data_IF_781891579448
#
_entry.id   IF_781891579448
#
_cell.length_a   1.000
_cell.length_b   1.000
_cell.length_c   1.000
_cell.angle_alpha   90.00
_cell.angle_beta   90.00
_cell.angle_gamma   90.00
#
_symmetry.space_group_name_H-M   'P 1'
#
loop_
_entity.id
_entity.type
_entity.pdbx_description
1 polymer ?
#
# COMPACT_ATOMS: atom_id res chain seq x y z
N UNK A 1 24.31 -6.61 3.93
CA UNK A 1 23.88 -8.43 4.58
C UNK A 1 22.90 -8.99 5.07
N UNK A 2 22.83 -7.65 6.45
CA UNK A 2 21.82 -8.09 7.26
C UNK A 2 20.17 -8.32 6.37
N UNK A 3 20.08 -7.26 5.61
CA UNK A 3 18.40 -7.14 4.49
C UNK A 3 18.69 -8.06 3.81
N UNK A 4 19.83 -8.72 3.08
CA UNK A 4 19.94 -9.80 2.33
C UNK A 4 19.12 -11.33 3.28
N UNK A 5 20.01 -11.04 4.48
CA UNK A 5 19.67 -12.48 5.28
C UNK A 5 17.87 -12.21 5.58
N UNK A 6 17.67 -10.91 5.65
CA UNK A 6 16.45 -11.14 6.22
C UNK A 6 15.48 -11.48 5.27
N UNK A 7 15.56 -10.90 3.87
CA UNK A 7 14.78 -11.39 2.91
C UNK A 7 14.66 -12.34 2.56
N UNK A 8 15.75 -13.19 2.76
CA UNK A 8 16.24 -14.93 2.67
C UNK A 8 15.62 -15.51 3.64
N UNK A 9 14.65 -14.73 4.70
CA UNK A 9 14.15 -15.83 5.54
C UNK A 9 15.11 -15.94 6.80
N UNK A 10 16.47 -15.58 7.02
CA UNK A 10 17.22 -15.92 7.82
C UNK A 10 17.10 -14.68 8.69
N UNK A 11 16.24 -14.83 9.58
CA UNK A 11 16.02 -13.45 10.60
C UNK A 11 16.79 -13.62 11.82
N UNK A 12 17.38 -14.85 12.27
CA UNK A 12 18.17 -14.72 13.57
C UNK A 12 19.61 -14.41 13.15
N UNK A 13 20.51 -14.87 12.04
CA UNK A 13 21.11 -14.22 11.39
C UNK A 13 21.25 -13.09 11.05
N UNK A 14 20.62 -12.38 10.80
CA UNK A 14 20.45 -10.66 10.40
C UNK A 14 19.97 -10.26 11.50
N UNK A 15 19.54 -10.77 12.25
CA UNK A 15 19.81 -9.84 14.13
C UNK A 15 21.47 -10.30 14.47
N UNK A 16 22.12 -10.99 14.07
CA UNK A 16 23.55 -11.39 15.14
C UNK A 16 24.44 -10.61 14.06
N UNK A 17 24.42 -10.00 12.76
CA UNK A 17 24.95 -9.15 11.77
C UNK A 17 24.87 -8.13 12.19
N UNK A 18 23.26 -7.56 12.63
CA UNK A 18 23.15 -5.84 13.44
C UNK A 18 24.08 -6.03 14.71
N UNK A 19 23.91 -6.76 15.11
CA UNK A 19 24.07 -6.65 16.83
C UNK A 19 25.87 -6.67 16.61
N UNK A 20 26.56 -7.67 15.60
CA UNK A 20 27.66 -7.60 15.99
C UNK A 20 28.26 -5.75 15.08
N UNK A 21 27.71 -5.76 13.90
CA UNK A 21 28.04 -4.15 13.01
C UNK A 21 27.72 -3.16 14.68
N UNK A 22 26.88 -3.22 15.62
CA UNK A 22 26.85 -2.69 16.69
C UNK A 22 27.79 -2.42 17.53
N UNK A 23 28.67 -3.50 17.88
CA UNK A 23 29.63 -3.98 18.56
C UNK A 23 30.55 -3.43 18.46
N UNK A 24 31.17 -3.55 17.00
CA UNK A 24 32.05 -2.99 16.11
C UNK A 24 32.20 -1.56 15.88
N UNK A 25 31.24 -1.00 14.98
CA UNK A 25 30.88 0.57 15.16
C UNK A 25 30.73 1.73 15.86
N UNK A 26 30.29 0.83 17.01
CA UNK A 26 28.87 1.59 17.73
C UNK A 26 27.45 1.49 17.68
N UNK A 27 26.37 2.27 18.06
CA UNK A 27 25.36 2.59 17.88
C UNK A 27 24.95 3.86 17.00
N UNK A 28 24.17 3.63 16.14
CA UNK A 28 23.82 4.32 15.02
C UNK A 28 22.45 4.30 14.88
N UNK A 29 21.78 5.43 14.22
CA UNK A 29 20.43 5.57 13.79
C UNK A 29 20.01 4.31 13.62
N UNK A 30 20.32 4.02 11.63
CA UNK A 30 20.35 3.16 10.82
C UNK A 30 20.53 1.79 11.76
N UNK A 31 21.67 0.99 12.50
CA UNK A 31 21.69 -0.28 13.03
C UNK A 31 20.48 -0.52 14.60
N UNK A 32 20.43 0.29 14.86
CA UNK A 32 18.85 0.39 16.01
C UNK A 32 17.96 0.34 15.31
N UNK A 33 17.38 0.73 13.89
CA UNK A 33 16.44 1.12 13.70
C UNK A 33 15.98 -0.21 12.84
N UNK A 34 17.26 -0.76 12.19
CA UNK A 34 17.13 -2.17 11.94
C UNK A 34 16.87 -3.37 12.38
N UNK A 35 17.85 -3.51 13.44
CA UNK A 35 17.76 -4.37 14.56
C UNK A 35 16.39 -4.40 15.52
N UNK A 36 15.62 -3.34 15.61
CA UNK A 36 14.22 -3.27 16.17
C UNK A 36 14.15 -3.33 14.95
N UNK A 37 13.16 -3.33 13.64
CA UNK A 37 12.54 -3.62 12.89
C UNK A 37 12.66 -5.21 12.35
N UNK A 38 13.49 -6.01 12.65
CA UNK A 38 13.73 -7.37 12.80
C UNK A 38 13.35 -7.69 14.04
N UNK A 39 13.51 -7.37 15.33
CA UNK A 39 12.92 -7.72 16.91
C UNK A 39 11.55 -7.94 16.47
N UNK A 40 10.76 -6.81 16.31
CA UNK A 40 9.49 -6.72 16.19
C UNK A 40 9.05 -7.63 14.96
N UNK A 41 9.69 -8.03 13.75
CA UNK A 41 9.04 -8.89 12.84
C UNK A 41 8.85 -9.92 13.51
N UNK A 42 9.83 -10.43 14.47
CA UNK A 42 9.99 -11.98 15.39
C UNK A 42 9.22 -11.77 16.65
N UNK A 43 7.80 -10.93 16.84
CA UNK A 43 7.09 -10.90 18.14
C UNK A 43 7.93 -10.37 19.48
N UNK A 44 9.52 -9.83 19.16
CA UNK A 44 10.06 -9.25 20.08
C UNK A 44 9.71 -7.45 20.68
N UNK A 45 8.39 -7.28 20.84
CA UNK A 45 8.07 -5.91 20.52
C UNK A 45 8.83 -4.72 21.50
N UNK A 46 8.83 -5.85 22.70
CA UNK A 46 9.26 -4.95 23.86
C UNK A 46 10.73 -4.64 24.23
N UNK A 47 11.47 -5.57 22.82
CA UNK A 47 13.66 -5.01 22.84
C UNK A 47 13.21 -4.24 21.67
N UNK A 48 12.41 -4.40 20.78
CA UNK A 48 12.25 -3.63 19.39
C UNK A 48 12.51 -1.63 19.80
N UNK A 49 11.49 -1.86 21.47
CA UNK A 49 10.89 -0.27 21.36
C UNK A 49 11.59 0.27 21.79
N UNK A 50 13.00 -0.02 22.83
CA UNK A 50 14.29 1.54 22.81
C UNK A 50 15.10 1.49 21.80
N UNK A 51 15.21 0.48 20.63
CA UNK A 51 16.09 0.29 19.73
C UNK A 51 15.30 1.77 18.57
N UNK A 52 13.99 1.61 18.59
CA UNK A 52 13.70 2.90 17.54
C UNK A 52 13.49 3.88 18.31
N UNK A 53 13.41 3.97 19.79
CA UNK A 53 13.24 5.27 20.33
C UNK A 53 14.54 5.94 20.08
N UNK A 54 16.19 5.58 20.28
CA UNK A 54 17.53 6.01 20.17
C UNK A 54 17.43 6.11 18.60
N UNK A 55 16.77 5.24 17.34
CA UNK A 55 17.24 6.17 16.21
C UNK A 55 15.70 7.07 15.66
N UNK A 56 15.26 7.68 16.42
CA UNK A 56 13.79 8.45 16.78
C UNK A 56 14.75 10.18 17.42
N UNK A 57 15.64 9.34 18.45
CA UNK A 57 16.37 10.57 19.31
C UNK A 57 17.46 11.18 18.26
N UNK A 58 17.91 10.03 17.62
CA UNK A 58 19.59 10.19 16.74
C UNK A 58 19.08 10.79 15.31
N UNK A 59 18.27 10.48 14.88
CA UNK A 59 17.88 10.87 13.76
C UNK A 59 16.04 11.99 13.61
N UNK A 60 15.90 12.67 14.27
CA UNK A 60 14.46 13.15 14.48
C UNK A 60 13.49 13.26 13.45
N UNK A 61 14.10 13.97 12.47
CA UNK A 61 12.86 13.48 11.35
C UNK A 61 12.82 12.42 10.33
N UNK A 62 13.77 11.67 10.62
CA UNK A 62 13.65 10.57 9.71
C UNK A 62 12.34 9.78 10.11
N UNK A 63 11.22 10.25 8.97
CA UNK A 63 9.97 9.77 8.53
C UNK A 63 9.61 7.69 8.83
N UNK A 64 10.19 7.41 8.11
CA UNK A 64 10.51 5.72 8.54
C UNK A 64 10.63 5.56 9.96
N UNK A 65 11.95 6.35 10.88
CA UNK A 65 12.09 5.54 12.27
C UNK A 65 10.48 6.33 12.85
N UNK A 66 9.75 7.34 12.37
CA UNK A 66 8.72 7.53 12.93
C UNK A 66 7.54 6.69 12.88
N UNK A 67 7.63 6.10 11.50
CA UNK A 67 6.47 5.59 11.17
C UNK A 67 6.13 3.92 11.91
N UNK A 68 7.71 3.41 11.84
CA UNK A 68 8.10 2.09 12.16
C UNK A 68 7.63 2.19 14.13
N UNK A 69 7.94 3.00 14.76
CA UNK A 69 7.59 3.06 15.70
C UNK A 69 6.44 3.34 16.41
N UNK A 70 5.46 3.98 15.63
CA UNK A 70 3.87 4.16 15.79
C UNK A 70 3.30 2.62 15.19
N UNK A 71 3.67 2.13 14.23
CA UNK A 71 3.29 0.54 14.44
C UNK A 71 3.64 -0.67 15.46
N UNK A 72 5.21 -0.18 16.17
CA UNK A 72 5.19 -0.96 17.07
C UNK A 72 4.16 -0.77 18.07
N UNK A 73 3.65 0.57 18.25
CA UNK A 73 2.86 1.17 19.86
C UNK A 73 1.49 0.56 19.14
N UNK A 74 0.88 0.48 18.04
CA UNK A 74 -0.42 -0.33 17.99
C UNK A 74 0.17 -1.38 18.00
N UNK A 75 0.86 -2.66 17.08
CA UNK A 75 1.13 -3.92 17.39
C UNK A 75 1.13 -4.28 19.02
N UNK A 76 1.42 -3.38 20.03
CA UNK A 76 1.84 -3.36 21.53
C UNK A 76 0.30 -3.04 22.28
N UNK A 77 -0.85 -3.11 21.51
CA UNK A 77 -2.16 -2.84 21.87
C UNK A 77 -2.01 -1.57 22.72
N UNK A 78 -1.37 -0.25 22.47
CA UNK A 78 -1.14 1.05 23.16
C UNK A 78 -1.43 2.07 21.97
N UNK A 79 -2.09 2.07 21.17
CA UNK A 79 -2.30 3.08 19.72
C UNK A 79 -2.63 4.52 20.36
N UNK A 80 -3.08 4.83 21.47
CA UNK A 80 -2.74 6.06 22.25
C UNK A 80 -1.70 7.02 22.17
N UNK A 81 -0.77 5.97 22.30
CA UNK A 81 1.00 6.34 22.23
C UNK A 81 1.58 6.92 21.02
N UNK A 82 0.85 6.19 20.03
CA UNK A 82 0.83 6.71 18.60
C UNK A 82 1.01 8.52 18.46
N UNK A 83 -0.18 8.89 18.88
CA UNK A 83 -0.64 10.37 18.76
C UNK A 83 0.60 11.61 18.17
N UNK A 84 1.89 11.42 19.52
CA UNK A 84 2.42 12.53 19.85
C UNK A 84 3.41 12.36 18.24
N UNK A 85 3.88 11.14 18.02
CA UNK A 85 4.27 10.87 16.74
C UNK A 85 3.80 10.82 15.20
N UNK A 86 1.96 10.52 15.46
CA UNK A 86 1.68 10.54 14.02
C UNK A 86 2.12 12.25 13.90
N UNK A 87 1.22 13.31 15.03
CA UNK A 87 1.11 14.62 14.33
C UNK A 87 2.54 15.15 14.26
N UNK A 88 3.86 14.39 14.93
CA UNK A 88 5.28 14.69 14.21
C UNK A 88 5.16 14.61 12.38
N UNK A 89 4.81 12.85 12.36
CA UNK A 89 5.06 12.33 10.92
C UNK A 89 4.59 13.57 10.03
N UNK A 90 3.15 14.13 10.29
CA UNK A 90 2.04 14.87 9.11
C UNK A 90 3.15 16.02 9.50
N UNK A 91 3.35 16.70 10.27
CA UNK A 91 3.86 18.25 10.74
C UNK A 91 5.11 17.91 9.38
N UNK A 92 6.09 16.79 9.70
CA UNK A 92 7.23 16.71 8.38
C UNK A 92 6.22 16.43 6.84
N UNK A 93 5.78 15.35 6.48
CA UNK A 93 4.91 15.38 5.44
C UNK A 93 3.70 15.30 5.29
N UNK A 94 2.88 15.88 5.37
CA UNK A 94 1.14 16.57 5.57
C UNK A 94 0.54 15.29 4.94
N UNK A 95 0.89 15.05 3.72
CA UNK A 95 0.35 14.02 2.94
C UNK A 95 0.97 12.68 2.75
N UNK A 96 1.71 12.16 3.54
CA UNK A 96 2.08 10.78 3.51
C UNK A 96 0.76 10.07 3.52
N UNK A 97 0.27 9.42 2.98
CA UNK A 97 -0.71 8.20 3.11
C UNK A 97 -0.42 6.85 4.16
N UNK A 98 0.92 6.81 4.44
CA UNK A 98 1.08 5.86 5.39
C UNK A 98 0.83 6.54 6.84
N UNK A 99 1.17 8.04 6.99
CA UNK A 99 1.00 8.14 8.30
C UNK A 99 -0.74 8.72 8.52
N UNK A 100 -1.55 8.62 7.27
CA UNK A 100 -2.37 8.96 7.47
C UNK A 100 -3.34 7.46 7.52
N UNK A 101 -2.79 6.37 6.77
CA UNK A 101 -3.25 5.50 7.05
C UNK A 101 -3.16 4.49 8.97
N UNK A 102 -2.05 5.26 9.61
CA UNK A 102 -1.65 5.14 10.82
C UNK A 102 -3.13 5.81 11.78
N UNK A 103 -3.12 6.95 11.27
CA UNK A 103 -4.12 7.89 12.53
C UNK A 103 -5.58 7.64 11.75
N UNK A 104 -6.14 6.76 10.71
CA UNK A 104 -6.89 6.16 10.61
C UNK A 104 -7.35 5.02 11.64
N UNK A 105 -6.15 4.11 11.53
CA UNK A 105 -6.04 2.89 12.40
C UNK A 105 -6.53 3.32 13.98
N UNK A 106 -5.86 4.12 14.37
CA UNK A 106 -5.60 4.80 15.61
C UNK A 106 -6.86 5.19 16.31
N UNK A 107 -7.58 5.97 15.22
CA UNK A 107 -8.77 6.60 15.49
C UNK A 107 -9.86 5.17 15.45
N UNK A 108 -9.77 4.51 14.60
CA UNK A 108 -10.47 3.18 14.71
C UNK A 108 -10.25 1.88 16.07
N UNK A 109 -9.10 2.06 16.40
CA UNK A 109 -9.20 1.42 17.85
C UNK A 109 -9.31 1.89 18.73
N UNK A 110 -9.45 2.92 18.79
CA UNK A 110 -9.95 3.89 19.77
C UNK A 110 -11.56 4.76 20.16
N UNK A 111 -11.90 4.11 19.24
CA UNK A 111 -13.49 4.38 18.77
C UNK A 111 -13.82 6.13 18.37
N UNK A 112 -12.73 6.92 18.14
CA UNK A 112 -12.36 8.00 17.67
C UNK A 112 -13.38 8.32 15.92
N UNK A 113 -14.58 9.12 16.24
CA UNK A 113 -15.55 9.30 15.02
C UNK A 113 -15.00 9.95 14.10
N UNK A 114 -13.76 10.50 13.90
CA UNK A 114 -13.02 11.06 12.95
C UNK A 114 -12.21 9.68 11.51
N UNK A 115 -12.75 8.67 12.54
CA UNK A 115 -12.39 7.65 11.46
C UNK A 115 -13.80 7.59 10.27
N UNK A 116 -14.70 7.57 10.57
CA UNK A 116 -15.18 7.71 9.79
C UNK A 116 -15.55 9.17 8.74
N UNK A 117 -15.07 10.51 9.08
CA UNK A 117 -14.76 11.36 8.49
C UNK A 117 -13.68 11.01 7.33
N UNK A 118 -12.44 10.26 7.51
CA UNK A 118 -11.16 10.25 6.94
C UNK A 118 -11.53 9.25 5.80
N UNK A 119 -12.61 7.87 5.97
CA UNK A 119 -12.70 6.79 5.85
C UNK A 119 -14.19 6.85 5.14
N UNK A 120 -14.89 8.05 4.73
CA UNK A 120 -15.80 8.05 4.03
C UNK A 120 -15.74 6.72 2.83
N UNK A 121 -16.66 5.36 2.89
CA UNK A 121 -15.74 4.54 1.61
C UNK A 121 -17.30 4.66 0.68
N UNK A 122 -18.54 5.26 0.71
CA UNK A 122 -19.65 5.93 0.29
C UNK A 122 -19.24 6.54 -0.71
N UNK A 123 -18.28 7.36 -0.10
CA UNK A 123 -17.61 9.38 -0.92
C UNK A 123 -16.46 8.67 -2.02
N UNK A 124 -15.89 7.80 -1.18
CA UNK A 124 -14.39 7.64 -1.56
C UNK A 124 -14.29 6.67 -2.47
N UNK A 125 -14.80 5.17 -2.23
CA UNK A 125 -15.09 4.05 -3.18
C UNK A 125 -15.80 4.31 -4.47
N UNK A 126 -15.30 3.97 -5.73
CA UNK A 126 -16.70 3.94 -6.52
C UNK A 126 -15.74 3.00 -7.76
N UNK A 127 -16.80 2.41 -8.41
CA UNK A 127 -16.82 1.79 -9.69
C UNK A 127 -17.03 2.02 -10.73
N UNK A 128 -16.27 1.97 -11.66
CA UNK A 128 -16.13 2.47 -13.60
C UNK A 128 -16.57 1.41 -14.01
N UNK A 129 -17.38 1.91 -15.50
CA UNK A 129 -16.86 0.50 -16.62
C UNK A 129 -16.29 1.71 -17.09
N UNK A 130 -15.20 1.13 -17.71
CA UNK A 130 -14.57 1.45 -18.76
C UNK A 130 -15.05 2.04 -20.27
N UNK A 131 -14.86 2.68 -21.12
CA UNK A 131 -15.32 3.21 -22.20
C UNK A 131 -14.88 2.29 -23.74
N UNK A 132 -15.51 2.11 -24.16
CA UNK A 132 -14.89 1.21 -25.24
C UNK A 132 -14.39 2.43 -26.48
N UNK A 133 -12.71 1.80 -26.41
CA UNK A 133 -12.02 2.42 -27.05
C UNK A 133 -12.48 2.71 -28.82
N UNK A 134 -11.54 3.96 -29.23
CA UNK A 134 -12.13 4.12 -30.62
C UNK A 134 -11.50 2.86 -31.23
N UNK A 135 -11.89 2.16 -32.66
CA UNK A 135 -11.74 1.18 -33.51
C UNK A 135 -11.84 -0.10 -32.71
N UNK A 136 -12.44 -0.77 -31.50
CA UNK A 136 -12.83 -2.05 -31.17
C UNK A 136 -14.76 -1.84 -31.18
N UNK A 137 -15.21 -2.77 -31.14
CA UNK A 137 -16.70 -3.36 -31.52
C UNK A 137 -16.97 -2.86 -30.55
N UNK A 138 -16.67 -3.44 -29.06
CA UNK A 138 -17.23 -3.85 -27.59
C UNK A 138 -16.12 -3.92 -26.69
N UNK A 139 -16.42 -3.64 -25.72
CA UNK A 139 -15.46 -3.89 -24.40
C UNK A 139 -14.67 -5.11 -24.20
N UNK A 140 -15.71 -5.79 -24.57
CA UNK A 140 -14.68 -7.63 -24.34
C UNK A 140 -13.88 -7.99 -25.19
N UNK A 141 -13.98 -7.32 -26.29
CA UNK A 141 -13.28 -7.21 -27.41
C UNK A 141 -11.81 -6.77 -26.97
N UNK A 142 -11.75 -5.35 -26.85
CA UNK A 142 -10.96 -4.80 -26.34
C UNK A 142 -10.03 -5.44 -25.13
N UNK A 143 -10.99 -5.72 -24.47
CA UNK A 143 -10.36 -6.94 -23.03
C UNK A 143 -9.52 -7.92 -22.93
N UNK A 144 -10.22 -8.72 -23.94
CA UNK A 144 -9.37 -9.90 -24.89
C UNK A 144 -8.38 -9.70 -25.30
N UNK A 145 -8.08 -8.49 -26.32
CA UNK A 145 -6.93 -8.40 -27.18
C UNK A 145 -5.96 -7.62 -25.95
N UNK A 146 -6.28 -6.95 -24.84
CA UNK A 146 -5.71 -6.13 -23.68
C UNK A 146 -4.82 -7.14 -23.06
N UNK A 147 -5.46 -8.38 -22.80
CA UNK A 147 -5.55 -9.39 -21.46
C UNK A 147 -3.89 -10.07 -22.15
N UNK A 148 -4.61 -10.69 -23.64
CA UNK A 148 -3.41 -11.33 -24.55
C UNK A 148 -2.39 -10.87 -24.75
N UNK A 149 -2.45 -8.90 -24.81
CA UNK A 149 -0.70 -8.47 -24.63
C UNK A 149 -0.31 -8.20 -23.33
N UNK A 150 -0.54 -7.86 -22.66
CA UNK A 150 -0.53 -7.65 -20.76
C UNK A 150 0.06 -9.28 -20.10
N UNK A 151 -0.27 -10.19 -21.14
CA UNK A 151 0.08 -11.77 -20.40
C UNK A 151 1.56 -11.92 -21.04
N UNK A 152 1.46 -11.07 -22.57
CA UNK A 152 3.07 -11.43 -22.94
C UNK A 152 4.13 -10.82 -22.09
N UNK A 153 3.62 -9.59 -21.32
CA UNK A 153 4.83 -9.02 -20.81
C UNK A 153 5.45 -9.46 -19.40
N UNK A 154 4.71 -9.98 -18.76
CA UNK A 154 4.83 -11.10 -17.68
C UNK A 154 6.01 -12.06 -18.11
N UNK A 155 7.45 -11.71 -17.82
CA UNK A 155 8.17 -12.83 -18.38
C UNK A 155 9.31 -13.31 -16.93
N UNK A 156 8.63 -12.79 -15.69
CA UNK A 156 8.99 -12.93 -14.63
C UNK A 156 8.50 -14.70 -14.27
N UNK A 157 8.60 -15.32 -13.67
CA UNK A 157 7.91 -16.63 -13.42
C UNK A 157 7.94 -16.67 -11.46
N UNK A 158 7.85 -15.25 -10.86
CA UNK A 158 8.02 -15.29 -9.59
C UNK A 158 7.48 -13.81 -8.68
N UNK A 159 6.76 -14.06 -7.78
CA UNK A 159 6.84 -12.67 -6.96
C UNK A 159 7.34 -11.81 -7.26
N UNK A 160 7.59 -10.50 -7.31
CA UNK A 160 8.58 -9.07 -7.20
C UNK A 160 8.86 -9.27 -5.51
N UNK A 161 10.09 -8.89 -5.25
CA UNK A 161 10.29 -9.34 -3.77
C UNK A 161 10.19 -7.30 -3.43
N UNK A 162 9.92 -7.75 -1.94
CA UNK A 162 9.10 -6.53 -1.50
C UNK A 162 7.96 -5.80 -1.76
N UNK A 163 7.21 -6.32 -2.33
CA UNK A 163 6.10 -6.15 -3.24
C UNK A 163 4.63 -7.21 -2.73
N UNK A 164 3.67 -6.34 -2.56
CA UNK A 164 2.30 -6.73 -2.42
C UNK A 164 1.62 -7.99 -2.85
N UNK A 165 2.06 -8.27 -4.17
CA UNK A 165 1.73 -9.79 -4.31
C UNK A 165 2.33 -11.07 -4.71
N UNK A 166 1.40 -11.61 -3.86
CA UNK A 166 1.79 -13.27 -3.26
C UNK A 166 1.19 -14.18 -4.51
N UNK A 167 2.10 -15.19 -4.74
CA UNK A 167 1.65 -16.01 -5.89
C UNK A 167 1.02 -15.45 -6.79
N UNK A 168 2.35 -14.70 -7.41
CA UNK A 168 1.50 -14.18 -8.97
C UNK A 168 3.02 -13.14 -9.30
N UNK A 169 2.88 -12.75 -10.20
CA UNK A 169 3.54 -12.16 -11.39
C UNK A 169 3.31 -10.23 -11.58
N UNK A 170 4.17 -9.70 -11.73
CA UNK A 170 4.57 -8.05 -11.82
C UNK A 170 4.75 -7.92 -13.31
N UNK A 171 4.52 -7.31 -14.10
CA UNK A 171 5.60 -6.31 -15.06
C UNK A 171 6.48 -5.20 -14.72
N UNK A 172 7.16 -5.28 -14.77
CA UNK A 172 8.71 -3.95 -14.60
C UNK A 172 8.49 -2.75 -15.42
N UNK A 173 8.54 -1.84 -14.66
CA UNK A 173 8.63 -0.20 -15.47
C UNK A 173 6.78 0.08 -15.21
N UNK A 174 7.19 1.45 -15.86
CA UNK A 174 5.22 1.85 -15.84
C UNK A 174 4.84 1.71 -17.36
N UNK A 175 3.57 1.01 -16.80
CA UNK A 175 3.17 0.10 -17.92
C UNK A 175 2.35 1.27 -18.88
N UNK A 176 1.67 2.03 -17.97
CA UNK A 176 0.47 3.26 -19.04
C UNK A 176 2.08 4.47 -20.01
N UNK A 177 3.29 4.16 -19.42
CA UNK A 177 4.19 4.82 -20.69
C UNK A 177 4.67 3.80 -21.91
N UNK A 178 4.20 2.90 -22.09
CA UNK A 178 4.57 1.71 -23.05
C UNK A 178 3.37 2.22 -23.85
N UNK A 179 3.78 2.33 -25.11
CA UNK A 179 3.71 2.99 -26.58
C UNK A 179 2.53 2.10 -27.47
N UNK A 180 2.87 0.84 -26.66
CA UNK A 180 1.60 -0.24 -27.78
C UNK A 180 0.35 0.51 -27.63
N UNK A 181 -0.55 0.78 -28.90
CA UNK A 181 -1.58 0.80 -29.08
C UNK A 181 -2.74 0.56 -28.41
N UNK A 182 -2.92 -0.68 -27.82
CA UNK A 182 -3.46 -0.87 -26.66
C UNK A 182 -3.25 -0.70 -25.37
N UNK A 183 -2.18 -0.54 -25.01
CA UNK A 183 -2.29 0.35 -23.56
C UNK A 183 -2.51 1.70 -23.51
N UNK A 184 -2.29 2.54 -24.93
CA UNK A 184 -2.22 3.32 -24.67
C UNK A 184 -4.20 3.80 -24.85
N UNK A 185 -4.91 3.05 -25.41
CA UNK A 185 -6.48 2.91 -25.64
C UNK A 185 -7.01 2.20 -24.68
N UNK A 186 -6.11 1.57 -23.54
CA UNK A 186 -6.94 1.57 -22.27
C UNK A 186 -6.74 2.71 -21.40
N UNK A 187 -5.02 3.39 -21.42
CA UNK A 187 -5.29 4.48 -20.81
C UNK A 187 -5.87 6.12 -20.89
N UNK A 188 -6.63 5.69 -22.13
CA UNK A 188 -7.61 7.19 -22.53
C UNK A 188 -8.92 6.58 -21.88
N UNK A 189 -9.53 5.50 -22.24
CA UNK A 189 -10.61 4.75 -20.89
C UNK A 189 -10.30 5.78 -19.62
N UNK A 190 -9.34 4.81 -19.02
CA UNK A 190 -8.94 4.70 -17.80
C UNK A 190 -9.08 6.42 -17.42
N UNK A 191 -8.44 7.20 -18.53
CA UNK A 191 -8.43 8.67 -17.76
C UNK A 191 -9.87 9.31 -17.84
N UNK A 192 -10.60 9.13 -18.65
CA UNK A 192 -12.05 9.27 -18.53
C UNK A 192 -12.74 8.66 -17.10
N UNK A 193 -12.49 7.98 -16.88
CA UNK A 193 -12.73 7.11 -15.14
C UNK A 193 -12.48 8.20 -14.42
N UNK A 194 -11.24 8.39 -14.17
CA UNK A 194 -10.47 8.95 -13.15
C UNK A 194 -10.97 10.60 -13.25
N UNK A 195 -10.94 11.00 -14.21
CA UNK A 195 -11.85 12.75 -14.64
C UNK A 195 -13.33 12.41 -13.81
N UNK A 196 -13.66 11.19 -14.05
CA UNK A 196 -15.31 11.27 -14.07
C UNK A 196 -15.33 11.03 -12.38
N UNK A 197 -14.26 10.47 -11.75
CA UNK A 197 -13.93 10.13 -10.19
C UNK A 197 -13.66 11.49 -9.95
N UNK A 198 -13.07 12.52 -10.49
CA UNK A 198 -12.79 13.92 -9.62
C UNK A 198 -13.66 14.84 -9.53
N UNK A 199 -14.38 14.48 -10.89
CA UNK A 199 -15.74 15.59 -11.01
C UNK A 199 -16.62 15.26 -9.87
N UNK A 200 -16.66 14.18 -9.26
CA UNK A 200 -17.75 13.46 -8.33
C UNK A 200 -17.43 13.74 -6.84
N UNK A 201 -16.04 14.35 -6.29
CA UNK A 201 -15.50 14.17 -5.40
C UNK A 201 -16.21 15.97 -4.39
N UNK A 202 -15.98 15.71 -3.46
CA UNK A 202 -16.63 17.09 -3.14
C UNK A 202 -15.73 18.27 -2.37
N UNK A 203 -15.59 19.09 -2.83
CA UNK A 203 -14.69 20.16 -2.25
C UNK A 203 -14.77 20.36 -0.61
N UNK A 204 -13.60 20.21 -0.78
CA UNK A 204 -12.95 20.25 1.31
C UNK A 204 -11.70 20.36 1.31
N UNK A 205 -11.56 21.68 1.64
CA UNK A 205 -9.78 22.22 1.92
C UNK A 205 -8.90 21.43 3.30
N UNK A 206 -9.93 20.90 3.96
CA UNK A 206 -9.63 20.39 5.03
C UNK A 206 -9.04 19.22 5.62
N UNK A 207 -9.74 18.28 4.89
CA UNK A 207 -9.38 16.84 4.69
C UNK A 207 -8.45 16.23 3.77
N UNK A 208 -7.39 15.62 4.23
CA UNK A 208 -6.26 15.13 3.71
C UNK A 208 -6.30 15.20 2.49
N UNK A 209 -7.52 14.21 1.90
CA UNK A 209 -7.26 13.64 0.53
C UNK A 209 -7.63 14.88 -0.15
N UNK A 210 -8.87 15.37 0.15
CA UNK A 210 -9.43 16.26 -0.67
C UNK A 210 -9.14 17.28 -0.93
N UNK A 211 -8.23 18.17 0.01
CA UNK A 211 -7.33 19.16 0.00
C UNK A 211 -6.58 19.41 -1.11
N UNK A 212 -5.86 18.06 -1.67
CA UNK A 212 -5.21 17.78 -2.82
C UNK A 212 -5.84 17.72 -4.25
N UNK A 213 -7.36 17.93 -4.18
CA UNK A 213 -7.95 18.04 -5.70
C UNK A 213 -7.45 19.12 -5.93
N UNK A 214 -7.19 18.92 -7.77
CA UNK A 214 -6.11 20.18 -8.81
C UNK A 214 -6.81 19.93 -10.46
N UNK A 215 -6.57 20.59 -10.82
CA UNK A 215 -7.28 20.67 -12.75
C UNK A 215 -5.97 19.74 -13.13
N UNK A 216 -5.43 19.18 -12.86
CA UNK A 216 -4.92 17.99 -13.55
C UNK A 216 -4.02 17.10 -12.32
N UNK A 217 -3.81 15.61 -13.00
CA UNK A 217 -2.87 14.73 -12.73
C UNK A 217 -1.75 13.89 -12.98
N UNK A 218 -0.67 13.01 -12.52
CA UNK A 218 -0.22 12.53 -13.28
C UNK A 218 0.78 11.29 -12.72
N UNK A 219 0.47 9.99 -13.63
CA UNK A 219 0.73 8.99 -12.95
C UNK A 219 1.84 8.53 -12.54
N UNK A 220 1.93 8.29 -11.49
CA UNK A 220 3.67 8.01 -10.76
C UNK A 220 3.74 6.89 -10.42
N UNK A 221 2.95 5.53 -10.86
CA UNK A 221 3.15 4.53 -11.34
C UNK A 221 1.76 3.48 -12.08
N UNK A 222 2.52 2.78 -12.70
CA UNK A 222 1.13 1.28 -13.14
C UNK A 222 1.77 0.61 -13.43
N UNK A 223 1.51 -0.86 -13.46
CA UNK A 223 1.35 -1.94 -13.10
C UNK A 223 0.68 -2.85 -14.12
N UNK A 224 0.85 -4.36 -14.45
CA UNK A 224 -0.17 -5.23 -14.34
C UNK A 224 0.63 -6.29 -13.75
N UNK A 225 -0.59 -7.23 -12.85
CA UNK A 225 -0.91 -8.32 -12.01
C UNK A 225 -1.30 -9.34 -12.32
N UNK A 226 -0.38 -10.14 -12.84
CA UNK A 226 -1.21 -11.87 -12.97
C UNK A 226 -1.51 -12.84 -11.92
N UNK A 227 -2.28 -12.88 -11.05
CA UNK A 227 -2.06 -13.70 -9.99
C UNK A 227 -2.41 -15.57 -10.59
N UNK A 228 -1.38 -16.14 -9.81
CA UNK A 228 -2.23 -17.57 -10.08
C UNK A 228 -3.29 -18.06 -9.31
N UNK A 229 -2.68 -19.57 -9.52
CA UNK A 229 -4.36 -20.15 -8.45
C UNK A 229 -3.97 -20.11 -6.90
N UNK A 230 -4.72 -19.37 -5.87
CA UNK A 230 -4.82 -18.59 -4.33
C UNK A 230 -3.68 -17.53 -4.18
N UNK A 231 -3.50 -16.54 -5.26
CA UNK A 231 -2.60 -15.92 -5.65
C UNK A 231 -3.37 -14.31 -5.17
N UNK A 232 -2.90 -13.34 -4.19
CA UNK A 232 -3.61 -12.25 -3.41
C UNK A 232 -2.51 -11.39 -3.47
N UNK A 233 -3.53 -9.83 -2.97
CA UNK A 233 -2.69 -8.90 -2.41
C UNK A 233 -2.01 -9.19 -0.84
N UNK A 234 -1.00 -8.62 -0.34
CA UNK A 234 -1.35 -8.60 1.44
C UNK A 234 -2.15 -6.99 1.42
N UNK A 235 -2.08 -6.95 2.86
CA UNK A 235 -3.09 -5.65 2.85
C UNK A 235 -1.25 -4.36 3.02
N UNK A 236 -1.98 -3.56 2.12
CA UNK A 236 -0.71 -2.30 1.84
C UNK A 236 -1.54 -0.78 1.71
N UNK A 237 -0.94 0.11 1.56
CA UNK A 237 -1.06 1.32 1.27
C UNK A 237 0.12 1.30 0.57
N UNK A 238 -0.68 2.64 -0.34
CA UNK A 238 0.45 3.52 -1.40
C UNK A 238 0.88 4.90 -1.03
N UNK A 239 1.84 4.88 -0.46
CA UNK A 239 2.25 5.66 0.73
C UNK A 239 2.79 7.32 -0.40
N UNK A 240 3.16 7.28 -1.82
CA UNK A 240 3.30 8.22 -2.65
C UNK A 240 1.95 8.63 -3.35
N UNK A 241 1.59 7.95 -3.93
CA UNK A 241 -0.17 8.18 -4.48
C UNK A 241 -0.99 8.74 -3.68
N UNK A 242 -1.57 10.06 -4.40
CA UNK A 242 -2.57 10.78 -4.11
C UNK A 242 -4.29 9.58 -3.68
N UNK A 243 -4.04 9.02 -5.04
CA UNK A 243 -5.50 8.57 -5.88
C UNK A 243 -4.54 6.78 -6.42
N UNK A 244 -5.76 5.96 -6.06
CA UNK A 244 -5.12 4.65 -6.14
C UNK A 244 -6.66 4.07 -7.04
N UNK A 245 -5.86 3.13 -8.59
CA UNK A 245 -7.09 2.29 -9.29
C UNK A 245 -6.96 1.17 -9.33
N UNK A 246 -7.26 0.20 -9.37
CA UNK A 246 -7.27 -1.11 -10.14
C UNK A 246 -8.35 -1.38 -11.38
N UNK A 247 -7.94 -2.04 -11.89
CA UNK A 247 -8.86 -2.15 -13.52
C UNK A 247 -8.18 -3.77 -12.99
N UNK A 248 -9.69 -4.23 -13.53
CA UNK A 248 -9.75 -6.13 -13.90
C UNK A 248 -9.86 -6.45 -14.86
N UNK A 249 -9.30 -6.79 -15.49
CA UNK A 249 -9.02 -6.92 -17.25
C UNK A 249 -9.25 -8.23 -17.86
N UNK A 250 -9.38 -9.70 -16.78
CA UNK A 250 -9.42 -10.82 -17.00
C UNK A 250 -9.72 -11.35 -15.65
N UNK A 251 -11.38 -11.92 -15.33
CA UNK A 251 -11.59 -12.10 -13.72
C UNK A 251 -11.94 -13.92 -14.37
N UNK A 252 -11.91 -14.62 -13.29
CA UNK A 252 -12.68 -16.18 -13.43
C UNK A 252 -13.64 -16.11 -12.96
N UNK A 253 -14.86 -16.89 -13.28
CA UNK A 253 -15.71 -16.97 -12.49
C UNK A 253 -16.21 -17.48 -11.14
N UNK A 254 -16.42 -16.06 -10.73
CA UNK A 254 -15.98 -15.54 -9.19
C UNK A 254 -17.55 -16.10 -8.12
N UNK A 255 -18.71 -16.84 -9.01
CA UNK A 255 -20.29 -16.61 -8.63
C UNK A 255 -20.28 -17.13 -7.87
N UNK A 256 -19.51 -18.23 -7.32
CA UNK A 256 -19.70 -19.04 -5.97
C UNK A 256 -18.58 -18.77 -4.62
N UNK A 257 -17.95 -17.50 -4.59
CA UNK A 257 -17.14 -17.25 -3.50
C UNK A 257 -16.86 -15.40 -4.02
N UNK A 258 -16.37 -14.89 -2.33
CA UNK A 258 -15.63 -13.96 -2.76
C UNK A 258 -13.88 -13.60 -3.03
N UNK A 259 -13.40 -15.02 -3.53
CA UNK A 259 -11.93 -14.89 -4.75
C UNK A 259 -12.16 -13.61 -5.34
N UNK A 260 -10.71 -12.98 -5.41
CA UNK A 260 -10.58 -11.98 -5.94
C UNK A 260 -11.44 -10.40 -5.85
N UNK A 261 -12.05 -10.47 -5.08
CA UNK A 261 -13.12 -8.89 -4.39
C UNK A 261 -11.59 -8.34 -3.44
N UNK A 262 -11.70 -7.29 -4.01
CA UNK A 262 -10.73 -5.77 -3.14
C UNK A 262 -11.84 -5.68 -1.54
N UNK A 263 -10.84 -5.54 -0.65
CA UNK A 263 -10.80 -5.53 0.82
C UNK A 263 -10.16 -4.03 1.14
N UNK A 264 -11.06 -3.18 1.45
CA UNK A 264 -10.66 -2.05 2.56
C UNK A 264 -11.07 -1.74 3.65
N UNK A 265 -10.22 -0.97 4.54
CA UNK A 265 -10.10 -1.61 6.23
C UNK A 265 -9.08 -2.15 6.96
N UNK A 266 -8.47 -3.63 6.32
CA UNK A 266 -7.71 -4.49 7.21
C UNK A 266 -6.38 -3.42 7.10
N UNK A 267 -5.84 -4.15 7.99
CA UNK A 267 -4.05 -3.31 8.35
C UNK A 267 -3.24 -4.46 7.76
N UNK A 268 -2.22 -4.20 7.02
CA UNK A 268 -0.98 -5.73 7.49
C UNK A 268 -0.23 -5.71 8.92
N UNK A 269 -0.86 -5.28 10.02
CA UNK A 269 0.02 -5.29 10.95
C UNK A 269 -0.58 -6.77 12.07
N UNK A 270 -1.01 -7.42 11.16
CA UNK A 270 -1.82 -8.52 11.57
C UNK A 270 -2.68 -8.97 13.18
N UNK A 271 -3.18 -7.63 13.18
CA UNK A 271 -4.06 -7.19 14.67
C UNK A 271 -5.26 -8.39 15.39
N UNK A 272 -5.58 -9.28 14.25
CA UNK A 272 -6.39 -10.52 14.02
C UNK A 272 -8.15 -9.60 13.64
N UNK A 273 -8.29 -11.13 13.58
CA UNK A 273 -9.83 -11.19 12.64
C UNK A 273 -10.23 -10.54 11.13
N UNK A 274 -11.25 -11.13 11.04
CA UNK A 274 -11.89 -10.72 9.70
C UNK A 274 -12.99 -9.30 10.10
N UNK A 275 -13.22 -9.40 11.13
CA UNK A 275 -13.89 -8.02 11.69
C UNK A 275 -13.25 -6.59 11.41
N UNK A 276 -12.16 -6.42 10.61
CA UNK A 276 -11.72 -5.66 10.31
C UNK A 276 -12.24 -4.87 8.99
N UNK A 277 -12.19 -6.15 8.21
CA UNK A 277 -13.26 -5.46 6.95
C UNK A 277 -14.19 -4.28 7.07
N UNK A 278 -13.70 -3.21 6.26
CA UNK A 278 -14.90 -2.05 6.28
C UNK A 278 -15.62 -1.82 4.82
N UNK A 279 -15.13 -2.11 4.37
CA UNK A 279 -16.07 -2.70 3.41
C UNK A 279 -14.97 -3.72 1.61
N UNK A 280 -15.88 -4.13 0.74
CA UNK A 280 -15.22 -5.43 0.00
C UNK A 280 -15.93 -4.56 -1.50
N UNK A 281 -15.47 -4.90 -2.75
CA UNK A 281 -16.16 -4.67 -3.67
C UNK A 281 -16.02 -6.12 -4.92
N UNK A 282 -16.39 -6.23 -5.47
CA UNK A 282 -16.47 -7.51 -6.19
C UNK A 282 -15.90 -6.91 -7.80
N UNK A 283 -14.61 -7.55 -8.11
CA UNK A 283 -14.78 -7.20 -9.42
C UNK A 283 -15.55 -7.37 -10.50
#
# INVERSE_FOLDING_TARGET
LAANQASSGETDQAIDTLKHAINLIGNTAFLNHGLGALLARKGELDKAHPLFDFAIESDPANLRFILDRISLDIKMGSPDRSQGLINRALALQPYNQETWAYQGLVWRLTGNSKYDWLYDYDVFLRSYTLSVPQGFSSLSRFMEELSHYLSSLHVLTQQPLDQSVVNGTQTMGVLLEDAHPLVQAFKGSLMECVDSYLEELPNNGVHPFLSRLADGYTFSGSWSVKLKKSGHHSNHVHPFGWLSCCSYISVPDMSQSRAGWIKFGETSLNLGSDEWVAKAIQP
#
